data_IF_030066403869
#
_entry.id   IF_030066403869
#
_cell.length_a   1.000
_cell.length_b   1.000
_cell.length_c   1.000
_cell.angle_alpha   90.00
_cell.angle_beta   90.00
_cell.angle_gamma   90.00
#
_symmetry.space_group_name_H-M   'P 1'
#
loop_
_entity.id
_entity.type
_entity.pdbx_description
1 polymer ?
#
# COMPACT_ATOMS: atom_id res chain seq x y z
N UNK A 1 -4.49 -29.09 7.27
CA UNK A 1 -3.59 -28.09 8.55
C UNK A 1 -3.84 -26.54 7.65
N UNK A 2 -3.94 -25.84 8.28
CA UNK A 2 -3.95 -23.82 7.76
C UNK A 2 -3.33 -23.45 7.60
N UNK A 3 -3.22 -23.02 6.75
CA UNK A 3 -2.14 -22.36 5.50
C UNK A 3 -1.87 -21.16 5.80
N UNK A 4 -0.23 -20.80 6.34
CA UNK A 4 -0.57 -19.36 6.75
C UNK A 4 0.60 -18.53 5.31
N UNK A 5 0.40 -17.95 4.30
CA UNK A 5 0.95 -17.65 3.64
C UNK A 5 0.87 -16.10 3.36
N UNK A 6 1.93 -15.64 2.60
CA UNK A 6 2.37 -14.07 2.74
C UNK A 6 2.63 -13.46 1.35
N UNK A 7 2.37 -12.49 0.63
CA UNK A 7 3.24 -11.34 -0.10
C UNK A 7 3.72 -10.34 0.44
N UNK A 8 5.11 -10.03 0.44
CA UNK A 8 5.46 -9.16 0.88
C UNK A 8 6.27 -8.07 -0.50
N UNK A 9 5.55 -6.84 -0.77
CA UNK A 9 6.40 -6.14 -1.78
C UNK A 9 6.88 -4.64 -1.33
N UNK A 10 7.91 -4.14 -1.17
CA UNK A 10 9.06 -2.82 -1.25
C UNK A 10 9.29 -2.45 -2.19
N UNK A 11 8.91 -1.44 -2.87
CA UNK A 11 9.34 -0.40 -3.70
C UNK A 11 10.33 0.85 -3.29
N UNK A 12 11.66 0.89 -3.78
CA UNK A 12 12.84 2.24 -2.80
C UNK A 12 13.03 3.00 -4.23
N UNK A 13 12.33 2.46 -6.12
CA UNK A 13 12.88 2.78 -6.96
C UNK A 13 14.14 3.55 -7.34
N UNK A 14 14.91 2.44 -7.10
CA UNK A 14 16.68 3.02 -7.10
C UNK A 14 16.69 3.44 -8.59
N UNK A 15 17.55 4.70 -8.63
CA UNK A 15 18.17 5.34 -9.99
C UNK A 15 16.72 5.91 -10.53
N UNK A 16 15.76 6.42 -10.15
CA UNK A 16 14.18 6.94 -10.93
C UNK A 16 13.90 8.56 -10.03
N UNK A 17 15.07 9.24 -10.59
CA UNK A 17 14.73 10.55 -9.81
C UNK A 17 14.01 10.98 -10.04
N UNK A 18 13.76 11.40 -8.21
CA UNK A 18 12.16 12.56 -7.68
C UNK A 18 11.24 11.48 -7.48
N UNK A 19 11.49 10.04 -7.29
CA UNK A 19 10.51 9.15 -7.03
C UNK A 19 11.39 8.09 -6.45
N UNK A 20 12.77 8.66 -5.61
CA UNK A 20 12.74 7.19 -5.07
C UNK A 20 12.53 7.36 -3.33
N UNK A 21 12.22 6.21 -2.74
CA UNK A 21 11.84 5.87 -1.45
C UNK A 21 13.02 4.99 -0.79
N UNK A 22 13.71 4.78 0.56
CA UNK A 22 14.38 4.51 1.17
C UNK A 22 14.25 3.13 2.02
N UNK A 23 13.05 3.45 2.93
CA UNK A 23 12.67 2.13 3.88
C UNK A 23 11.57 0.96 3.26
N UNK A 24 11.03 1.39 1.76
CA UNK A 24 9.80 0.07 1.85
C UNK A 24 10.18 -1.35 1.96
N UNK A 25 12.00 -1.42 1.33
CA UNK A 25 12.36 -2.93 1.23
C UNK A 25 12.84 -3.00 2.58
N UNK A 26 12.98 -2.51 3.30
CA UNK A 26 13.43 -2.85 4.65
C UNK A 26 12.10 -3.28 5.21
N UNK A 27 11.01 -2.30 4.94
CA UNK A 27 9.76 -2.59 5.96
C UNK A 27 9.51 -4.23 5.65
N UNK A 28 9.33 -4.40 4.01
CA UNK A 28 9.12 -5.58 3.18
C UNK A 28 9.54 -7.35 3.90
N UNK A 29 10.94 -7.25 4.48
CA UNK A 29 11.89 -8.10 5.04
C UNK A 29 11.54 -7.78 6.97
N UNK A 30 11.18 -6.76 7.44
CA UNK A 30 10.66 -6.06 8.57
C UNK A 30 9.30 -7.33 9.38
N UNK A 31 8.36 -6.93 8.31
CA UNK A 31 7.40 -7.81 8.02
C UNK A 31 7.10 -9.37 7.75
N UNK A 32 8.02 -9.66 6.65
CA UNK A 32 9.08 -10.87 6.98
C UNK A 32 9.06 -12.11 7.97
N UNK A 33 10.21 -11.50 8.67
CA UNK A 33 10.98 -11.24 10.27
C UNK A 33 9.55 -11.60 11.10
N UNK A 34 8.83 -10.42 11.71
CA UNK A 34 8.02 -10.63 12.34
C UNK A 34 6.57 -11.68 12.16
N UNK A 35 6.42 -12.00 10.92
CA UNK A 35 5.11 -12.89 10.52
C UNK A 35 5.85 -14.15 11.06
N UNK A 36 7.39 -14.98 10.48
CA UNK A 36 7.54 -15.77 10.76
C UNK A 36 7.98 -16.09 12.51
N UNK A 37 8.42 -14.89 12.90
CA UNK A 37 8.75 -15.10 14.50
C UNK A 37 7.68 -14.85 15.39
N UNK A 38 6.81 -14.20 15.32
CA UNK A 38 5.86 -13.58 16.17
C UNK A 38 4.46 -14.57 15.51
N UNK A 39 4.18 -14.67 14.18
CA UNK A 39 2.88 -15.25 14.21
C UNK A 39 2.95 -16.57 13.53
N UNK A 40 4.75 -17.01 13.11
CA UNK A 40 4.53 -18.78 12.73
C UNK A 40 3.77 -18.75 11.27
N UNK A 41 4.02 -18.08 10.49
CA UNK A 41 4.21 -18.08 8.89
C UNK A 41 5.59 -18.98 8.45
N UNK A 42 5.29 -20.47 7.93
CA UNK A 42 6.58 -21.09 7.33
C UNK A 42 6.99 -19.96 6.56
N UNK A 43 8.78 -20.16 6.00
CA UNK A 43 8.93 -19.28 5.94
C UNK A 43 8.71 -19.17 4.09
N UNK A 44 8.85 -21.03 3.36
CA UNK A 44 8.44 -21.12 2.12
C UNK A 44 7.31 -20.55 1.98
N UNK A 45 6.50 -20.10 3.01
CA UNK A 45 5.16 -19.46 2.36
C UNK A 45 5.28 -18.25 2.28
N UNK A 46 5.96 -17.25 2.06
CA UNK A 46 6.58 -16.05 2.44
C UNK A 46 7.08 -15.85 0.89
N UNK A 47 6.66 -14.97 0.40
CA UNK A 47 7.19 -13.99 -1.07
C UNK A 47 7.18 -13.03 -0.81
N UNK A 48 8.66 -12.62 -0.96
CA UNK A 48 8.91 -11.18 -0.95
C UNK A 48 9.88 -10.87 -1.76
N UNK A 49 8.94 -9.38 -2.56
CA UNK A 49 9.53 -8.41 -3.89
C UNK A 49 10.23 -7.76 -3.69
N UNK A 50 11.14 -6.94 -3.83
CA UNK A 50 12.11 -6.13 -3.34
C UNK A 50 12.87 -5.53 -4.97
N UNK A 51 13.17 -4.37 -5.00
CA UNK A 51 13.78 -3.66 -6.18
C UNK A 51 15.75 -3.18 -5.76
N UNK A 52 15.88 -3.70 -4.40
CA UNK A 52 17.02 -2.84 -3.84
C UNK A 52 18.16 -3.77 -4.53
N UNK A 53 17.75 -5.23 -5.11
CA UNK A 53 18.68 -6.00 -5.79
C UNK A 53 18.47 -6.69 -6.66
N UNK A 54 18.71 -6.22 -7.74
CA UNK A 54 18.73 -6.96 -9.23
C UNK A 54 18.56 -8.63 -9.24
N UNK A 55 19.30 -9.26 -8.36
CA UNK A 55 19.05 -10.73 -8.11
C UNK A 55 18.02 -11.30 -7.77
N UNK A 56 17.33 -10.74 -7.22
CA UNK A 56 16.22 -11.14 -6.82
C UNK A 56 14.44 -11.08 -7.69
N UNK A 57 13.61 -11.45 -7.71
CA UNK A 57 11.90 -11.10 -7.93
C UNK A 57 12.14 -9.73 -7.88
N UNK A 58 11.98 -8.82 -8.39
CA UNK A 58 11.51 -7.39 -8.45
C UNK A 58 9.98 -7.35 -8.61
N UNK A 59 9.92 -6.32 -7.82
CA UNK A 59 8.38 -5.54 -7.56
C UNK A 59 7.82 -5.31 -8.89
N UNK A 60 7.85 -5.57 -10.21
CA UNK A 60 7.03 -5.22 -11.10
C UNK A 60 5.22 -5.00 -10.96
N UNK A 61 4.78 -4.36 -12.07
CA UNK A 61 3.34 -5.09 -11.65
C UNK A 61 2.93 -6.03 -12.24
N UNK A 62 3.54 -6.99 -13.37
CA UNK A 62 3.29 -8.31 -13.57
C UNK A 62 3.67 -9.10 -12.67
N UNK A 63 4.71 -9.19 -11.95
CA UNK A 63 5.44 -9.74 -10.62
C UNK A 63 4.45 -9.81 -9.85
N UNK A 64 4.01 -8.75 -9.06
CA UNK A 64 3.00 -8.30 -8.06
C UNK A 64 1.77 -9.26 -8.17
N UNK A 65 0.98 -8.57 -9.56
CA UNK A 65 -0.29 -9.70 -10.40
C UNK A 65 0.01 -11.33 -9.85
N UNK A 66 1.42 -11.81 -10.22
CA UNK A 66 1.43 -13.27 -10.52
C UNK A 66 1.61 -13.71 -8.97
N UNK A 67 2.09 -13.08 -8.15
CA UNK A 67 2.45 -13.78 -6.77
C UNK A 67 1.37 -13.42 -6.23
N UNK A 68 0.12 -12.18 -6.48
CA UNK A 68 -1.10 -12.11 -5.53
C UNK A 68 -1.83 -13.75 -6.60
N UNK A 69 -1.86 -13.76 -7.70
CA UNK A 69 -2.76 -15.31 -7.91
C UNK A 69 -2.46 -16.14 -7.51
N UNK A 70 -0.42 -16.46 -7.10
CA UNK A 70 -0.43 -17.86 -5.86
C UNK A 70 -0.61 -17.39 -4.46
N UNK A 71 -1.23 -16.06 -4.18
CA UNK A 71 -0.99 -16.10 -2.86
C UNK A 71 -2.70 -16.40 -2.58
N UNK A 72 -3.98 -15.96 -3.63
CA UNK A 72 -5.22 -16.76 -3.53
C UNK A 72 -5.19 -17.77 -4.20
N UNK A 73 -4.29 -18.57 -4.56
CA UNK A 73 -4.74 -19.66 -5.23
C UNK A 73 -4.42 -20.97 -4.09
N UNK A 74 -5.13 -21.80 -3.96
CA UNK A 74 -4.76 -23.43 -3.28
C UNK A 74 -5.39 -23.38 -1.80
N UNK A 75 -6.32 -22.00 -1.46
CA UNK A 75 -6.61 -21.76 0.18
C UNK A 75 -7.91 -22.11 0.14
N UNK A 76 -8.09 -22.56 1.78
CA UNK A 76 -9.46 -22.80 2.07
C UNK A 76 -9.91 -22.30 3.31
N UNK A 77 -11.07 -22.24 3.30
CA UNK A 77 -11.48 -22.12 4.74
C UNK A 77 -10.78 -22.15 5.90
N UNK A 78 -10.32 -20.98 6.81
CA UNK A 78 -9.24 -21.17 7.60
C UNK A 78 -8.13 -20.33 7.98
N UNK A 79 -7.67 -20.54 5.99
CA UNK A 79 -6.22 -20.58 5.97
C UNK A 79 -6.23 -18.83 6.40
N UNK A 80 -5.32 -18.53 6.18
CA UNK A 80 -4.35 -16.86 7.03
C UNK A 80 -3.40 -16.27 6.20
N UNK A 81 -4.05 -15.39 4.98
CA UNK A 81 -3.21 -14.66 3.89
C UNK A 81 -3.27 -13.37 4.45
N UNK A 82 -1.77 -13.47 4.38
CA UNK A 82 -1.12 -11.36 4.40
C UNK A 82 -0.34 -10.94 2.72
N UNK A 83 -1.18 -10.25 2.02
CA UNK A 83 -0.45 -8.77 1.64
C UNK A 83 -0.06 -7.64 2.29
N UNK A 84 1.16 -7.05 1.99
CA UNK A 84 1.85 -6.28 2.46
C UNK A 84 2.23 -5.55 1.01
N UNK A 85 2.15 -3.85 1.24
CA UNK A 85 2.74 -2.92 0.13
C UNK A 85 3.80 -1.70 0.89
N UNK A 86 4.35 -1.73 0.64
CA UNK A 86 5.25 -0.40 1.25
C UNK A 86 5.95 0.08 0.14
N UNK A 87 5.56 1.20 -0.05
CA UNK A 87 5.89 2.30 -1.77
C UNK A 87 5.13 3.13 -2.31
N UNK A 88 4.99 3.65 -3.21
CA UNK A 88 3.97 4.94 -3.65
C UNK A 88 2.68 4.75 -3.72
N UNK A 89 1.89 4.99 -3.57
CA UNK A 89 0.38 5.11 -3.68
C UNK A 89 -0.39 6.86 -4.19
N UNK A 90 -1.22 6.38 -5.10
CA UNK A 90 -2.38 7.74 -5.26
C UNK A 90 -3.36 7.46 -5.87
N UNK A 91 -4.10 8.23 -6.11
CA UNK A 91 -5.73 8.53 -6.83
C UNK A 91 -5.59 8.51 -8.34
N UNK A 92 -5.80 7.92 -9.22
CA UNK A 92 -6.06 7.94 -10.90
C UNK A 92 -7.29 8.22 -11.14
N UNK A 93 -7.29 8.86 -12.18
CA UNK A 93 -8.89 9.39 -12.57
C UNK A 93 -9.13 8.38 -13.46
N UNK A 94 -10.13 7.92 -13.23
CA UNK A 94 -10.94 6.94 -14.44
C UNK A 94 -10.94 7.44 -15.60
N UNK A 95 -10.84 6.63 -17.17
CA UNK A 95 -10.82 6.96 -18.18
C UNK A 95 -12.75 7.69 -18.61
N UNK A 96 -12.44 8.79 -19.33
CA UNK A 96 -12.97 9.49 -19.88
C UNK A 96 -15.08 8.74 -19.89
N UNK A 97 -14.65 7.62 -19.95
CA UNK A 97 -16.21 7.29 -20.17
C UNK A 97 -16.86 6.90 -18.46
N UNK A 98 -15.94 6.40 -17.77
CA UNK A 98 -16.41 6.47 -16.12
C UNK A 98 -16.23 7.63 -15.16
N UNK A 99 -16.65 8.63 -14.72
CA UNK A 99 -15.93 9.41 -13.88
C UNK A 99 -16.17 8.80 -12.38
N UNK A 100 -14.54 9.04 -11.81
CA UNK A 100 -14.13 8.93 -10.49
C UNK A 100 -12.87 8.95 -10.54
N UNK A 101 -12.54 8.29 -9.63
CA UNK A 101 -10.83 8.09 -9.02
C UNK A 101 -10.76 6.56 -8.77
N UNK A 102 -9.83 5.78 -9.04
CA UNK A 102 -9.18 4.73 -8.80
C UNK A 102 -8.03 5.17 -7.74
N UNK A 103 -7.90 4.21 -6.91
CA UNK A 103 -6.85 4.10 -5.73
C UNK A 103 -5.73 2.91 -6.64
N UNK A 104 -4.58 3.50 -6.43
CA UNK A 104 -3.53 2.99 -6.91
C UNK A 104 -1.90 2.95 -6.34
N UNK A 105 -1.62 1.41 -6.15
CA UNK A 105 -0.07 1.78 -5.65
C UNK A 105 0.98 1.37 -7.15
N UNK A 106 1.67 1.74 -6.88
CA UNK A 106 3.01 1.76 -8.23
C UNK A 106 4.05 0.75 -7.63
N UNK A 107 4.20 -0.27 -8.67
CA UNK A 107 5.24 -0.94 -9.03
C UNK A 107 6.65 -0.56 -9.38
N UNK A 108 7.80 -1.46 -9.13
CA UNK A 108 8.76 -0.31 -9.08
C UNK A 108 9.40 0.14 -10.62
N UNK A 109 8.49 -0.59 -11.40
CA UNK A 109 8.39 -0.25 -12.94
C UNK A 109 7.84 1.02 -12.97
N UNK A 110 6.66 1.60 -12.03
CA UNK A 110 6.27 3.30 -11.72
C UNK A 110 5.53 3.47 -13.02
N UNK A 111 5.31 3.47 -14.14
CA UNK A 111 4.70 3.32 -15.11
C UNK A 111 3.23 2.31 -15.32
N UNK A 112 3.41 1.53 -14.68
CA UNK A 112 1.89 0.47 -14.86
C UNK A 112 1.73 0.14 -13.29
N UNK A 113 0.69 1.25 -13.08
CA UNK A 113 -0.15 1.69 -11.43
C UNK A 113 -0.71 -0.19 -11.51
N UNK A 114 -1.06 -0.45 -10.45
CA UNK A 114 -1.93 -1.82 -9.96
C UNK A 114 -2.76 -0.71 -9.41
N UNK A 115 -4.26 -0.78 -10.00
CA UNK A 115 -5.42 -0.44 -9.40
C UNK A 115 -6.03 -1.05 -8.40
N UNK A 116 -7.00 -0.51 -7.58
CA UNK A 116 -8.27 -1.07 -6.88
C UNK A 116 -9.05 -1.96 -7.95
N UNK A 117 -9.27 -1.99 -9.33
CA UNK A 117 -10.03 -2.78 -10.58
C UNK A 117 -8.96 -3.77 -10.66
N UNK A 118 -7.50 -3.29 -10.54
CA UNK A 118 -7.03 -4.92 -10.78
C UNK A 118 -6.51 -5.87 -9.71
N UNK A 119 -6.69 -5.27 -8.30
CA UNK A 119 -6.34 -6.05 -7.00
C UNK A 119 -7.82 -6.84 -7.06
N UNK A 120 -8.79 -5.83 -7.39
CA UNK A 120 -10.41 -6.48 -6.86
C UNK A 120 -10.35 -7.87 -7.60
N UNK A 121 -9.45 -7.71 -8.86
CA UNK A 121 -9.83 -8.62 -9.37
C UNK A 121 -9.24 -10.33 -9.83
N UNK A 122 -8.32 -10.34 -8.53
CA UNK A 122 -7.78 -11.71 -7.88
C UNK A 122 -7.92 -11.38 -6.56
N UNK A 123 -8.36 -10.70 -5.61
CA UNK A 123 -8.66 -10.98 -4.15
C UNK A 123 -10.08 -11.04 -3.96
N UNK A 124 -10.67 -10.78 -5.42
CA UNK A 124 -12.76 -11.10 -4.72
C UNK A 124 -12.13 -12.81 -4.98
N UNK A 125 -11.99 -13.66 -5.70
CA UNK A 125 -11.51 -14.93 -5.87
C UNK A 125 -11.26 -15.92 -4.66
N UNK A 126 -10.90 -14.94 -2.99
CA UNK A 126 -10.66 -15.46 -2.10
C UNK A 126 -12.14 -16.26 -1.75
N UNK A 127 -12.04 -17.79 -1.50
CA UNK A 127 -13.25 -18.45 -0.93
C UNK A 127 -13.06 -17.58 0.82
N UNK A 128 -15.13 -17.62 0.75
CA UNK A 128 -15.12 -17.17 2.41
C UNK A 128 -14.80 -18.05 3.30
N UNK A 129 -14.38 -17.43 4.44
CA UNK A 129 -13.92 -18.05 6.00
C UNK A 129 -12.10 -18.08 5.70
N UNK A 130 -11.66 -17.68 4.71
CA UNK A 130 -9.92 -17.10 4.48
C UNK A 130 -10.38 -15.55 5.05
N UNK A 131 -9.26 -15.74 6.04
CA UNK A 131 -8.73 -14.39 6.47
C UNK A 131 -7.60 -14.07 5.56
N UNK A 132 -8.38 -13.27 5.28
CA UNK A 132 -6.98 -11.80 4.13
C UNK A 132 -6.90 -10.51 4.85
N UNK A 133 -5.49 -10.81 5.13
CA UNK A 133 -4.87 -9.08 5.90
C UNK A 133 -4.03 -8.13 4.75
N UNK A 134 -4.62 -7.21 4.15
CA UNK A 134 -3.97 -6.06 3.82
C UNK A 134 -3.14 -5.29 4.62
N UNK A 135 -1.86 -5.03 4.59
CA UNK A 135 -1.00 -3.77 5.26
C UNK A 135 -0.42 -3.08 4.17
N UNK A 136 -1.03 -1.93 3.92
CA UNK A 136 -0.71 -1.01 2.89
C UNK A 136 0.11 0.62 3.54
N UNK A 137 1.30 0.50 3.61
CA UNK A 137 2.31 1.53 3.83
C UNK A 137 2.32 2.76 2.59
N UNK A 138 1.62 2.88 2.12
CA UNK A 138 1.24 3.68 0.84
C UNK A 138 0.26 5.06 0.77
N UNK A 139 0.43 6.24 0.13
CA UNK A 139 -0.44 6.88 0.26
C UNK A 139 -1.32 6.79 -0.40
N UNK A 140 -2.89 7.34 -0.33
CA UNK A 140 -4.08 6.97 -0.59
C UNK A 140 -4.57 5.35 -0.87
N UNK A 141 -5.07 4.49 -0.27
CA UNK A 141 -4.45 2.29 -0.69
C UNK A 141 -5.83 2.73 0.28
N UNK A 142 -6.62 3.14 1.14
CA UNK A 142 -7.94 2.40 2.17
C UNK A 142 -9.02 2.14 1.31
N UNK A 143 -9.16 2.28 0.01
CA UNK A 143 -10.30 1.92 -0.97
C UNK A 143 -9.62 0.76 -1.79
N UNK A 144 -8.29 0.14 -1.63
CA UNK A 144 -8.12 -0.68 -2.81
C UNK A 144 -8.58 -2.06 -2.50
N UNK A 145 -9.39 -2.50 -1.48
CA UNK A 145 -10.37 -3.17 -0.76
C UNK A 145 -11.77 -2.52 -1.09
N UNK A 146 -12.57 -3.57 -1.42
CA UNK A 146 -14.04 -3.45 -2.04
C UNK A 146 -14.94 -3.14 -0.36
N UNK A 147 -15.87 -1.77 -0.93
CA UNK A 147 -16.92 -1.28 0.17
C UNK A 147 -16.51 -1.57 1.43
N UNK A 148 -15.77 -1.39 2.18
CA UNK A 148 -15.32 -1.73 3.83
C UNK A 148 -15.78 -0.89 4.69
N UNK A 149 -16.24 -1.26 5.72
CA UNK A 149 -16.56 0.26 6.25
C UNK A 149 -15.33 0.54 7.18
N UNK A 150 -15.08 2.13 7.31
CA UNK A 150 -14.07 2.30 8.36
C UNK A 150 -14.34 2.18 9.66
N UNK A 151 -13.48 1.63 10.26
CA UNK A 151 -13.70 1.26 11.68
C UNK A 151 -12.88 1.81 12.89
N UNK A 152 -11.45 2.33 11.81
CA UNK A 152 -10.61 3.50 12.78
C UNK A 152 -10.61 4.37 11.41
N UNK A 153 -10.68 5.30 11.79
CA UNK A 153 -10.62 6.78 10.80
C UNK A 153 -11.93 7.76 11.11
N UNK A 154 -11.61 8.76 10.47
CA UNK A 154 -12.86 10.05 10.27
C UNK A 154 -13.06 10.76 10.87
N UNK A 155 -13.04 11.80 9.96
CA UNK A 155 -14.20 13.16 10.03
C UNK A 155 -13.60 14.45 10.98
N UNK A 156 -12.51 14.52 11.08
CA UNK A 156 -12.23 16.14 11.44
C UNK A 156 -12.23 17.27 10.20
N UNK A 157 -11.44 16.85 9.01
CA UNK A 157 -11.92 17.18 7.37
C UNK A 157 -12.89 17.05 6.88
N UNK A 158 -14.13 17.54 6.87
CA UNK A 158 -15.17 17.25 5.84
C UNK A 158 -14.70 16.35 4.32
N UNK A 159 -15.41 15.26 3.43
CA UNK A 159 -15.50 14.71 2.47
C UNK A 159 -14.72 15.94 1.25
N UNK A 160 -14.57 17.19 1.39
CA UNK A 160 -13.36 17.85 0.59
C UNK A 160 -12.12 16.69 0.43
N UNK A 161 -12.25 15.71 -0.45
CA UNK A 161 -10.86 15.51 -1.44
C UNK A 161 -10.31 16.80 -1.23
N UNK A 162 -9.00 16.50 -0.58
CA UNK A 162 -7.61 17.80 -0.62
C UNK A 162 -7.68 17.22 -2.26
N UNK A 163 -7.65 18.81 -2.99
CA UNK A 163 -7.48 19.08 -4.22
C UNK A 163 -5.58 18.50 -3.85
N UNK A 164 -5.65 17.35 -4.16
CA UNK A 164 -3.78 17.35 -3.06
C UNK A 164 -2.82 18.06 -3.89
N UNK A 165 -2.29 18.50 -3.30
CA UNK A 165 -1.01 19.27 -3.34
C UNK A 165 -0.35 18.82 -4.43
N UNK A 166 -0.35 19.33 -6.03
CA UNK A 166 0.54 18.92 -6.78
C UNK A 166 2.40 18.97 -6.36
N UNK A 167 2.49 19.53 -5.59
CA UNK A 167 3.85 19.49 -4.76
C UNK A 167 4.11 18.95 -4.33
N UNK A 168 5.57 18.40 -4.64
CA UNK A 168 6.25 17.11 -4.34
C UNK A 168 6.97 16.97 -3.16
N UNK A 169 6.64 16.54 -1.96
CA UNK A 169 6.93 16.56 -0.18
C UNK A 169 8.25 15.57 -0.54
N UNK A 170 9.46 15.79 -0.14
CA UNK A 170 10.57 14.43 0.12
C UNK A 170 10.94 13.41 1.27
N UNK A 171 10.12 12.58 0.39
CA UNK A 171 9.59 11.23 1.54
C UNK A 171 8.66 11.32 1.79
N UNK A 172 7.41 11.69 1.58
CA UNK A 172 6.12 11.61 0.95
C UNK A 172 6.28 10.03 -0.27
N UNK A 173 5.20 9.06 0.18
CA UNK A 173 4.83 7.67 -0.15
C UNK A 173 3.68 8.59 -1.62
N UNK A 174 3.87 9.46 -1.74
CA UNK A 174 2.67 9.78 -3.11
C UNK A 174 3.18 10.27 -4.56
N UNK A 175 2.66 9.31 -5.27
CA UNK A 175 3.26 9.43 -6.86
C UNK A 175 2.45 10.37 -7.46
N UNK A 176 2.73 11.62 -7.60
CA UNK A 176 2.09 12.30 -8.01
C UNK A 176 1.73 12.38 -9.65
N UNK A 177 0.74 12.73 -10.54
CA UNK A 177 0.84 12.77 -11.70
C UNK A 177 1.35 13.29 -12.87
N UNK A 178 2.15 14.24 -12.32
CA UNK A 178 3.51 14.99 -12.63
C UNK A 178 4.38 14.19 -12.25
N UNK A 179 4.90 13.79 -11.49
CA UNK A 179 5.78 12.48 -11.37
C UNK A 179 5.47 11.40 -12.01
N UNK A 180 4.70 10.83 -12.26
CA UNK A 180 3.73 9.61 -13.44
C UNK A 180 4.81 10.06 -14.71
N UNK A 181 3.95 11.36 -14.75
CA UNK A 181 4.09 11.67 -16.45
C UNK A 181 5.49 11.63 -16.70
N UNK A 182 6.49 12.38 -15.96
CA UNK A 182 7.92 12.47 -16.20
C UNK A 182 8.47 11.22 -16.25
N UNK A 183 8.01 10.31 -15.57
CA UNK A 183 8.74 9.16 -15.84
C UNK A 183 8.28 8.24 -17.21
N UNK A 184 6.66 8.70 -17.47
CA UNK A 184 6.11 8.26 -19.42
C UNK A 184 7.11 8.95 -19.66
N UNK A 185 7.50 9.88 -19.81
CA UNK A 185 8.23 11.16 -21.16
C UNK A 185 9.77 10.81 -20.63
N UNK A 186 10.25 10.03 -20.18
CA UNK A 186 11.55 9.39 -19.61
C UNK A 186 11.85 8.12 -20.29
N UNK A 187 10.89 7.45 -20.45
CA UNK A 187 10.74 6.09 -21.57
C UNK A 187 10.41 6.06 -22.66
N UNK A 188 9.90 7.45 -22.97
CA UNK A 188 9.81 7.75 -24.61
C UNK A 188 8.74 6.86 -25.25
N UNK A 189 7.81 6.56 -24.47
CA UNK A 189 6.50 5.98 -24.87
C UNK A 189 5.69 6.80 -25.87
N UNK A 190 5.88 7.45 -26.34
CA UNK A 190 4.94 8.41 -27.44
C UNK A 190 5.53 9.42 -28.46
N UNK A 191 5.29 9.35 -29.35
CA UNK A 191 5.80 10.51 -30.81
C UNK A 191 5.00 11.99 -29.71
N UNK A 192 5.65 12.17 -28.97
CA UNK A 192 5.25 13.74 -28.22
C UNK A 192 5.30 13.62 -27.15
N UNK A 193 5.21 14.82 -25.99
CA UNK A 193 5.22 14.98 -24.81
C UNK A 193 3.85 14.16 -23.95
N UNK A 194 4.23 13.77 -23.13
CA UNK A 194 3.19 12.72 -22.06
C UNK A 194 2.71 13.93 -21.39
N UNK A 195 0.82 14.09 -21.16
CA UNK A 195 0.10 15.42 -20.16
C UNK A 195 -0.73 14.12 -19.80
N UNK A 196 -1.80 15.30 -18.71
CA UNK A 196 -2.81 14.64 -18.11
C UNK A 196 -3.62 14.10 -18.90
N UNK A 197 -4.22 14.25 -20.43
CA UNK A 197 -4.75 13.96 -21.10
C UNK A 197 -4.81 12.11 -22.05
N UNK A 198 -3.47 12.64 -22.35
CA UNK A 198 -3.01 11.37 -23.21
C UNK A 198 -2.10 10.50 -22.07
N UNK A 199 -1.64 9.82 -20.68
CA UNK A 199 -1.08 9.31 -20.25
C UNK A 199 -1.76 8.32 -19.77
N UNK A 200 -2.92 7.92 -20.26
CA UNK A 200 -3.66 6.41 -20.17
C UNK A 200 -2.94 5.72 -21.43
N UNK A 201 -3.12 6.78 -22.35
CA UNK A 201 -2.42 5.98 -23.69
C UNK A 201 -1.00 5.51 -23.83
N UNK A 202 -0.54 6.40 -23.14
CA UNK A 202 0.84 6.13 -22.90
C UNK A 202 1.43 4.98 -22.21
N UNK A 203 0.51 4.62 -21.14
CA UNK A 203 0.79 3.51 -20.23
C UNK A 203 0.39 2.32 -21.29
N UNK A 204 -0.88 2.51 -21.56
CA UNK A 204 -1.19 1.38 -22.83
C UNK A 204 -0.15 1.20 -23.85
N UNK A 205 0.37 2.12 -24.56
CA UNK A 205 1.47 2.27 -25.66
C UNK A 205 2.74 1.10 -24.84
N UNK A 206 3.07 2.03 -24.07
CA UNK A 206 4.37 0.99 -22.86
C UNK A 206 4.43 -0.77 -22.62
N UNK A 207 2.89 -1.02 -22.30
CA UNK A 207 2.87 -2.26 -21.42
C UNK A 207 1.32 -2.82 -22.18
N UNK A 208 1.02 -2.40 -23.28
CA UNK A 208 0.17 -3.05 -23.78
C UNK A 208 -0.56 -4.13 -23.44
N UNK A 209 -1.15 -5.60 -23.13
CA UNK A 209 -2.05 -6.22 -22.84
C UNK A 209 -1.34 -6.44 -21.32
N UNK A 210 -0.30 -5.92 -20.76
CA UNK A 210 -0.03 -5.79 -19.10
C UNK A 210 -0.37 -4.67 -18.67
N UNK A 211 -0.95 -3.75 -19.02
CA UNK A 211 -1.25 -2.28 -18.82
C UNK A 211 -2.18 -2.78 -17.51
N UNK A 212 -2.49 -1.98 -16.64
CA UNK A 212 -3.50 -2.14 -15.52
C UNK A 212 -4.82 -2.06 -16.51
N UNK A 213 -5.55 -2.48 -15.25
CA UNK A 213 -6.94 -2.92 -16.03
C UNK A 213 -7.52 -1.71 -15.87
N UNK A 214 -7.38 -0.63 -15.52
CA UNK A 214 -8.24 0.92 -15.95
C UNK A 214 -7.94 1.24 -17.18
N UNK A 215 -6.56 0.63 -17.49
CA UNK A 215 -6.15 1.47 -18.85
C UNK A 215 -6.84 0.46 -20.03
N UNK A 216 -6.72 -0.81 -19.36
CA UNK A 216 -7.26 -1.59 -20.40
C UNK A 216 -8.88 -2.16 -20.56
N UNK A 217 -9.38 -2.02 -19.74
CA UNK A 217 -11.15 -2.42 -19.50
C UNK A 217 -11.74 -1.09 -19.35
N UNK A 218 -12.74 -1.44 -20.49
CA UNK A 218 -14.07 0.12 -20.33
C UNK A 218 -14.88 -0.22 -19.57
N UNK A 219 -14.78 -1.25 -18.47
CA UNK A 219 -16.10 -1.02 -17.46
C UNK A 219 -15.02 -1.36 -16.48
N UNK A 220 -15.40 -0.40 -15.30
CA UNK A 220 -15.16 -1.23 -13.86
C UNK A 220 -15.10 -2.61 -13.43
N UNK A 221 -14.61 -2.71 -12.48
CA UNK A 221 -14.83 -4.45 -11.92
C UNK A 221 -15.79 -4.10 -11.47
N UNK A 222 -17.00 -4.61 -11.29
CA UNK A 222 -18.23 -4.38 -10.41
C UNK A 222 -17.90 -5.08 -9.38
N UNK A 223 -18.05 -3.86 -7.90
CA UNK A 223 -18.06 -4.90 -6.88
C UNK A 223 -19.30 -6.33 -6.25
N UNK A 224 -18.27 -7.23 -6.04
CA UNK A 224 -19.30 -8.32 -5.53
C UNK A 224 -18.90 -8.44 -3.95
N UNK A 225 -20.68 -7.39 -3.98
CA UNK A 225 -21.71 -7.58 -2.02
C UNK A 225 -20.86 -9.12 -1.59
N UNK A 226 -19.61 -9.54 -1.03
CA UNK A 226 -19.74 -10.41 -0.46
C UNK A 226 -19.43 -9.73 1.20
N UNK A 227 -20.01 -10.42 2.60
CA UNK A 227 -20.15 -9.51 3.52
C UNK A 227 -18.85 -9.82 4.45
N UNK A 228 -17.60 -9.95 3.74
CA UNK A 228 -16.57 -10.31 4.40
C UNK A 228 -14.76 -10.37 3.43
N UNK A 229 -15.17 -9.27 2.28
CA UNK A 229 -13.81 -9.25 1.89
C UNK A 229 -12.80 -8.84 2.04
N UNK A 230 -11.97 -8.97 3.23
CA UNK A 230 -11.02 -8.97 3.97
C UNK A 230 -10.73 -7.77 4.81
N UNK A 231 -9.10 -7.70 5.07
CA UNK A 231 -9.16 -6.76 6.71
C UNK A 231 -7.56 -6.01 5.81
N UNK A 232 -8.17 -4.79 6.03
CA UNK A 232 -7.30 -3.58 5.29
C UNK A 232 -6.65 -2.32 6.42
N UNK A 233 -5.44 -2.15 6.62
CA UNK A 233 -4.51 -1.28 7.68
C UNK A 233 -4.15 -0.58 6.49
N UNK A 234 -4.37 1.10 6.30
CA UNK A 234 -3.99 2.07 5.53
C UNK A 234 -2.67 3.17 6.31
N UNK A 235 -1.88 2.99 5.58
CA UNK A 235 -0.70 3.81 6.79
C UNK A 235 -1.02 5.43 7.25
N UNK A 236 -2.21 5.66 6.13
CA UNK A 236 -2.45 7.30 6.75
C UNK A 236 -4.00 7.32 6.61
N UNK A 237 -4.81 8.56 6.72
CA UNK A 237 -6.14 9.17 6.38
C UNK A 237 -5.83 8.96 5.07
N UNK A 238 -6.95 9.23 4.30
CA UNK A 238 -7.10 10.05 2.95
C UNK A 238 -6.85 11.37 2.48
N UNK A 239 -6.38 11.94 3.49
CA UNK A 239 -6.06 13.43 3.35
C UNK A 239 -4.47 13.59 3.98
N UNK A 240 -4.08 12.57 4.23
CA UNK A 240 -2.90 12.64 4.81
C UNK A 240 -1.69 12.29 4.00
N UNK A 241 -0.48 12.22 4.31
CA UNK A 241 0.66 11.07 3.76
C UNK A 241 1.53 10.31 4.58
N UNK A 242 1.32 9.25 3.81
CA UNK A 242 2.82 8.30 4.55
C UNK A 242 3.89 8.57 4.62
N UNK A 243 4.40 8.33 5.25
CA UNK A 243 5.83 8.96 5.73
C UNK A 243 6.79 7.96 5.68
N UNK A 244 7.89 8.04 4.14
CA UNK A 244 9.56 7.38 4.64
C UNK A 244 10.28 8.07 5.45
N UNK A 245 10.79 7.45 6.91
CA UNK A 245 11.71 7.85 7.39
C UNK A 245 13.16 7.74 6.66
N UNK A 246 13.97 8.74 6.65
CA UNK A 246 15.35 8.45 5.93
C UNK A 246 16.30 8.36 7.26
N UNK A 247 16.23 7.19 7.77
CA UNK A 247 17.33 6.61 8.38
C UNK A 247 18.48 7.45 8.16
N UNK A 248 19.53 7.09 9.66
CA UNK A 248 21.07 7.40 8.98
C UNK A 248 21.88 7.08 7.69
N UNK A 249 22.52 7.61 6.93
CA UNK A 249 23.81 6.96 5.84
C UNK A 249 24.61 6.26 6.34
N UNK A 250 24.61 4.96 5.90
CA UNK A 250 23.83 4.45 4.43
C UNK A 250 22.37 3.76 4.85
N UNK A 251 22.02 4.20 4.13
CA UNK A 251 20.38 3.97 4.18
C UNK A 251 19.77 2.38 4.50
N UNK A 252 20.38 1.70 5.08
CA UNK A 252 20.05 0.53 5.88
C UNK A 252 19.11 0.95 6.91
N UNK A 253 18.92 2.02 8.13
CA UNK A 253 18.20 2.42 8.95
C UNK A 253 16.87 3.12 8.44
N UNK A 254 16.61 3.50 7.47
CA UNK A 254 15.22 3.67 6.37
C UNK A 254 14.24 2.93 6.76
N UNK A 255 12.93 3.39 7.19
CA UNK A 255 11.33 2.41 7.24
C UNK A 255 10.55 3.57 7.40
N UNK A 256 9.45 2.54 6.64
CA UNK A 256 7.78 3.15 7.01
C UNK A 256 7.69 3.16 8.18
N UNK A 257 6.80 4.88 8.79
CA UNK A 257 6.44 4.90 9.95
C UNK A 257 5.79 4.11 10.21
N UNK A 258 4.43 3.35 9.55
CA UNK A 258 3.46 2.86 9.86
C UNK A 258 4.02 1.07 10.25
N UNK A 259 4.92 1.23 9.40
CA UNK A 259 5.14 -0.33 9.25
C UNK A 259 6.32 -0.71 10.20
N UNK A 260 6.92 0.31 10.88
CA UNK A 260 7.67 0.30 11.68
C UNK A 260 7.00 0.24 13.41
N UNK A 261 5.87 0.97 13.22
CA UNK A 261 5.07 1.34 14.32
C UNK A 261 4.39 0.14 14.57
N UNK A 262 3.85 -1.04 13.55
CA UNK A 262 3.56 -2.10 13.96
C UNK A 262 4.56 -3.21 14.35
N UNK A 263 5.48 -3.33 13.63
CA UNK A 263 6.54 -3.91 14.05
C UNK A 263 6.74 -3.89 15.64
N UNK A 264 6.89 -3.02 16.01
CA UNK A 264 6.90 -1.99 17.44
C UNK A 264 6.06 -2.56 18.68
N UNK A 265 4.46 -2.19 18.20
CA UNK A 265 3.42 -2.46 19.35
C UNK A 265 3.54 -3.93 19.23
N UNK A 266 3.96 -4.45 17.82
CA UNK A 266 3.81 -6.52 18.35
C UNK A 266 4.52 -6.48 19.34
N UNK A 267 5.87 -6.33 19.07
CA UNK A 267 7.13 -6.45 19.52
C UNK A 267 7.06 -6.25 20.93
N UNK A 268 6.17 -5.06 21.76
CA UNK A 268 5.64 -5.22 23.12
C UNK A 268 4.60 -5.59 23.72
N UNK A 269 3.75 -6.34 22.52
CA UNK A 269 2.94 -6.97 23.34
C UNK A 269 3.02 -8.39 23.48
N UNK A 270 2.87 -8.63 24.69
CA UNK A 270 2.68 -9.98 24.84
C UNK A 270 1.44 -10.90 25.14
N UNK A 271 0.47 -10.45 24.56
CA UNK A 271 -0.51 -11.28 23.75
C UNK A 271 -0.86 -10.40 22.76
N UNK A 272 -2.22 -11.21 21.61
CA UNK A 272 -2.28 -11.19 20.35
C UNK A 272 -3.34 -9.62 20.53
N UNK A 273 -3.37 -8.73 19.71
CA UNK A 273 -4.93 -8.07 19.60
C UNK A 273 -5.49 -8.11 18.86
N UNK A 274 -6.90 -7.58 18.65
CA UNK A 274 -7.51 -7.17 17.55
C UNK A 274 -7.35 -6.36 16.68
N UNK A 275 -7.81 -6.37 15.54
CA UNK A 275 -7.46 -5.35 14.17
C UNK A 275 -7.45 -3.99 14.72
N UNK A 276 -8.48 -4.15 15.70
CA UNK A 276 -8.97 -2.54 15.99
C UNK A 276 -8.12 -2.31 17.13
N UNK A 277 -7.56 -2.76 18.06
CA UNK A 277 -6.81 -2.40 19.02
C UNK A 277 -5.34 -2.46 18.39
N UNK A 278 -4.88 -3.25 17.65
CA UNK A 278 -3.77 -2.91 17.28
C UNK A 278 -3.84 -1.61 16.00
N UNK A 279 -4.36 -1.20 15.88
CA UNK A 279 -4.54 0.04 14.51
C UNK A 279 -4.50 1.15 15.60
N UNK A 280 -5.34 1.34 16.85
CA UNK A 280 -5.21 2.25 17.79
C UNK A 280 -4.22 2.33 18.17
N UNK A 281 -3.55 1.14 19.15
CA UNK A 281 -2.59 0.84 19.80
C UNK A 281 -1.68 1.63 18.69
N UNK A 282 -0.85 1.68 17.23
CA UNK A 282 -0.45 2.36 16.01
C UNK A 282 -0.27 3.72 16.56
N UNK A 283 -1.48 4.20 15.71
CA UNK A 283 -1.96 5.57 16.43
C UNK A 283 -1.83 6.58 16.85
N UNK A 284 -1.63 5.73 18.91
CA UNK A 284 -1.04 6.62 19.60
C UNK A 284 0.72 6.01 19.70
N UNK A 285 1.73 5.28 19.35
CA UNK A 285 2.89 5.48 19.07
C UNK A 285 3.06 6.47 17.77
N UNK A 286 2.44 6.57 16.72
CA UNK A 286 3.32 7.50 16.44
C UNK A 286 2.64 8.74 16.78
N UNK A 287 1.81 9.26 17.03
CA UNK A 287 1.05 10.56 17.69
C UNK A 287 2.21 10.63 18.55
N UNK A 288 2.58 9.74 19.41
CA UNK A 288 3.97 10.40 20.56
C UNK A 288 4.91 10.34 20.56
N UNK A 289 5.33 9.81 19.43
CA UNK A 289 6.58 9.78 18.72
C UNK A 289 6.99 11.02 18.12
N UNK A 290 5.77 11.61 17.12
CA UNK A 290 5.54 13.06 16.61
C UNK A 290 5.56 14.02 17.72
N UNK A 291 4.62 13.97 18.90
CA UNK A 291 5.00 14.74 20.01
C UNK A 291 6.22 14.94 20.73
N UNK A 292 6.87 14.22 20.33
CA UNK A 292 8.84 14.42 20.64
C UNK A 292 9.16 15.14 19.99
N UNK A 293 8.94 15.22 18.73
CA UNK A 293 9.80 15.41 17.35
C UNK A 293 10.07 16.96 17.17
N UNK A 294 10.71 17.98 17.25
CA UNK A 294 10.91 19.11 16.85
C UNK A 294 9.83 19.48 15.81
N UNK A 295 8.93 20.78 15.89
CA UNK A 295 8.11 20.86 14.98
C UNK A 295 8.34 20.95 13.58
N UNK A 296 7.84 20.07 12.37
CA UNK A 296 8.36 20.48 11.39
C UNK A 296 7.36 21.42 10.72
N UNK A 297 8.65 22.46 10.63
CA UNK A 297 8.24 23.77 10.06
C UNK A 297 8.60 24.20 8.56
N UNK A 298 8.44 24.77 7.80
CA UNK A 298 8.97 25.35 6.47
C UNK A 298 9.38 26.91 6.57
N UNK A 299 10.23 27.66 5.70
CA UNK A 299 10.53 28.42 5.72
C UNK A 299 10.10 30.08 6.59
N UNK A 300 8.55 29.63 6.31
CA UNK A 300 7.40 30.35 6.90
C UNK A 300 6.89 30.76 8.40
N UNK A 301 7.80 29.02 9.02
CA UNK A 301 7.91 28.68 10.11
C UNK A 301 6.29 28.61 10.73
N UNK A 302 5.55 27.79 9.25
CA UNK A 302 4.49 26.73 9.50
C UNK A 302 4.46 25.56 9.52
N UNK A 303 3.70 24.54 10.58
CA UNK A 303 3.97 23.35 10.04
C UNK A 303 3.34 22.66 8.79
N UNK A 304 4.28 21.83 7.95
CA UNK A 304 4.31 21.64 6.86
C UNK A 304 3.75 20.13 6.68
N UNK A 305 4.27 19.03 7.59
CA UNK A 305 3.57 17.82 7.68
C UNK A 305 2.82 17.29 9.11
N UNK A 306 1.62 17.15 9.35
CA UNK A 306 1.23 16.41 10.32
C UNK A 306 1.48 14.95 10.63
N UNK A 307 1.19 14.43 11.87
CA UNK A 307 1.12 13.15 11.82
C UNK A 307 0.53 12.11 10.76
N UNK A 308 0.71 11.26 10.75
CA UNK A 308 0.05 10.25 9.97
C UNK A 308 -0.77 9.33 11.40
N UNK A 309 -1.72 9.28 10.39
CA UNK A 309 -2.98 8.38 11.31
C UNK A 309 -3.57 7.20 10.62
N UNK A 310 -2.56 5.78 10.44
CA UNK A 310 -3.60 4.73 10.15
C UNK A 310 -5.07 4.43 10.31
N UNK A 311 -5.58 3.76 9.07
CA UNK A 311 -6.78 3.39 9.13
C UNK A 311 -7.25 1.74 9.66
N UNK A 312 -7.98 1.70 9.76
CA UNK A 312 -8.79 0.23 9.68
C UNK A 312 -9.96 -0.27 9.10
N UNK A 313 -10.23 -0.38 7.85
CA UNK A 313 -11.57 -1.12 7.11
C UNK A 313 -11.64 -2.16 7.04
N UNK A 314 -13.08 -2.74 7.80
CA UNK A 314 -13.20 -4.11 7.75
C UNK A 314 -14.98 -4.21 8.01
N UNK A 315 -15.30 -5.67 7.89
CA UNK A 315 -16.27 -5.78 8.46
C UNK A 315 -16.37 -5.44 9.95
N UNK A 316 -17.70 -5.34 10.50
CA UNK A 316 -17.73 -5.00 12.26
C UNK A 316 -17.06 -6.38 13.19
N UNK A 317 -17.44 -7.17 12.36
CA UNK A 317 -16.78 -9.04 12.88
C UNK A 317 -15.36 -9.14 12.75
N UNK A 318 -14.86 -8.54 11.83
CA UNK A 318 -13.23 -8.70 11.19
C UNK A 318 -12.75 -7.94 12.76
N UNK A 319 -13.29 -6.33 12.52
CA UNK A 319 -12.65 -5.12 13.42
C UNK A 319 -11.60 -5.99 15.16
N UNK A 320 -12.88 -6.92 15.06
CA UNK A 320 -12.80 -7.84 16.64
C UNK A 320 -12.10 -9.18 16.83
N UNK A 321 -11.50 -9.61 15.70
CA UNK A 321 -10.76 -10.49 15.30
C UNK A 321 -9.40 -10.01 15.58
N UNK A 322 -8.78 -11.53 15.73
CA UNK A 322 -7.48 -10.91 16.00
C UNK A 322 -6.74 -10.71 14.89
N UNK A 323 -5.45 -9.90 15.16
CA UNK A 323 -4.85 -9.30 14.10
C UNK A 323 -3.37 -10.16 13.10
N UNK A 324 -3.94 -10.73 12.24
CA UNK A 324 -3.58 -12.30 11.28
C UNK A 324 -3.73 -13.26 11.69
N UNK A 325 -2.81 -13.41 13.65
CA UNK A 325 -3.57 -14.41 14.06
C UNK A 325 -2.53 -14.75 15.48
N UNK A 326 -3.11 -15.60 16.33
CA UNK A 326 -2.65 -15.91 17.64
C UNK A 326 -0.86 -15.75 17.30
N UNK A 327 -0.23 -15.24 18.88
CA UNK A 327 1.58 -15.51 18.50
C UNK A 327 2.07 -16.73 18.79
N UNK A 328 2.82 -17.22 18.35
CA UNK A 328 3.63 -18.08 18.83
C UNK A 328 4.84 -18.55 19.94
#
# INVERSE_FOLDING_TARGET
MVKKKALLVGCNYPGQAGTELKGCCNDARRLCTLLKTRFGFPGENIDVLVDDNPGTDQSTHANIRKYLEKLVGDVQSGDILVFSFSGHGNLLERSNDNTGWNEAIFPNDLTNPLTDDDFRAIVNQIPAGVTFTFISDSCCSGGLIDELKEQVGGAEGGKNFIKQSETYDPGSRRMTLPMLIKQLNNRGCLNGAVNPQNFPQAIFQLHKGNASLTITSRQPIKSHKKDDVGILLSGCESWEISIDEKGDNPPATAYGVFTKAIETVVSRSSKALSNKEMTNAVRRLIQSDWDRTAPHLDDDGKEVVGPQHPCLYCSDGNADKVFICDFV
#
